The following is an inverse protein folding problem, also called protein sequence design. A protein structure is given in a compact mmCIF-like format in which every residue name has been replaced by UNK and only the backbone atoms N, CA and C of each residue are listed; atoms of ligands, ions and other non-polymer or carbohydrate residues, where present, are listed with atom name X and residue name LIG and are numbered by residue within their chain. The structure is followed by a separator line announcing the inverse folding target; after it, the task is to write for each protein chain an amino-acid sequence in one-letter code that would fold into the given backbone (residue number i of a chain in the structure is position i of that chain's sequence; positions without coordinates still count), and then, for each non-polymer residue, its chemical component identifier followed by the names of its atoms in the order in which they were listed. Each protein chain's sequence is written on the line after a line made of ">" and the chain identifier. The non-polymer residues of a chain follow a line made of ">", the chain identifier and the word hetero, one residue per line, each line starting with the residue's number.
data_IF_176790742210
#
_entry.id   IF_176790742210
#
_cell.length_a   1.000
_cell.length_b   1.000
_cell.length_c   1.000
_cell.angle_alpha   90.00
_cell.angle_beta   90.00
_cell.angle_gamma   90.00
#
_symmetry.space_group_name_H-M   'P 1'
#
loop_
_entity.id
_entity.type
_entity.pdbx_description
1 polymer ?
#
# COMPACT_ATOMS: atom_id res chain seq x y z
N UNK A 1 23.29 -43.33 6.93
CA UNK A 1 24.71 -43.56 6.97
C UNK A 1 25.52 -42.91 7.02
N UNK A 2 26.84 -42.11 7.63
CA UNK A 2 27.29 -41.32 8.34
C UNK A 2 28.60 -41.33 7.23
N UNK A 3 29.45 -40.43 7.77
CA UNK A 3 30.88 -40.41 7.63
C UNK A 3 31.24 -39.12 6.87
N UNK A 4 31.55 -38.06 8.31
CA UNK A 4 33.30 -38.20 8.91
C UNK A 4 33.93 -36.98 8.11
N UNK A 5 34.24 -36.17 9.05
CA UNK A 5 35.37 -35.84 9.66
C UNK A 5 36.45 -34.94 8.64
N UNK A 6 37.11 -33.84 8.69
CA UNK A 6 38.47 -33.81 9.42
C UNK A 6 38.80 -32.05 9.79
N UNK A 7 39.24 -32.25 10.94
CA UNK A 7 39.78 -31.07 11.61
C UNK A 7 41.19 -30.75 11.23
N UNK A 8 41.41 -29.55 10.97
CA UNK A 8 42.90 -29.27 11.58
C UNK A 8 42.84 -27.64 11.39
N UNK A 9 42.99 -26.49 12.13
CA UNK A 9 44.49 -26.29 12.89
C UNK A 9 46.07 -25.73 12.48
N UNK A 10 45.74 -24.28 12.85
CA UNK A 10 47.05 -23.71 13.02
C UNK A 10 46.44 -21.94 13.44
N UNK A 11 46.67 -21.49 14.56
CA UNK A 11 47.99 -21.29 15.04
C UNK A 11 48.87 -20.04 15.08
N UNK A 12 48.86 -18.64 14.63
CA UNK A 12 49.39 -17.89 15.16
C UNK A 12 49.37 -16.85 15.89
N UNK A 13 50.36 -16.51 16.76
CA UNK A 13 50.33 -15.66 18.25
C UNK A 13 50.48 -13.97 17.65
N UNK A 14 50.12 -13.37 18.44
CA UNK A 14 50.78 -11.49 18.40
C UNK A 14 51.68 -11.74 19.23
N UNK A 15 52.72 -10.93 19.43
CA UNK A 15 53.41 -10.70 20.23
C UNK A 15 52.90 -8.98 20.85
N UNK A 16 53.05 -9.01 22.21
CA UNK A 16 52.27 -7.80 22.96
C UNK A 16 53.69 -6.56 22.89
N UNK A 17 52.96 -5.21 23.33
CA UNK A 17 53.49 -4.52 23.47
C UNK A 17 53.16 -3.69 24.31
N UNK A 18 54.12 -3.90 25.73
CA UNK A 18 54.51 -2.88 27.03
C UNK A 18 53.73 -1.86 27.30
N UNK A 19 53.57 -0.85 28.37
CA UNK A 19 52.97 0.07 28.56
C UNK A 19 54.41 0.86 29.02
N UNK A 20 54.20 2.45 28.60
CA UNK A 20 54.97 2.99 28.58
C UNK A 20 55.00 3.91 30.07
N UNK A 21 55.92 4.21 31.07
CA UNK A 21 55.91 4.79 32.15
C UNK A 21 55.43 6.02 32.32
N UNK A 22 54.77 6.51 33.69
CA UNK A 22 54.24 7.54 33.70
C UNK A 22 55.49 8.88 34.49
N UNK A 23 55.72 9.47 34.14
CA UNK A 23 56.48 10.60 34.53
C UNK A 23 55.37 11.63 35.29
N UNK A 24 56.18 11.61 36.50
CA UNK A 24 55.65 12.96 37.71
C UNK A 24 56.53 13.93 37.62
N UNK A 25 56.39 15.41 37.50
CA UNK A 25 57.27 16.14 37.64
C UNK A 25 57.69 16.58 39.16
N UNK A 26 58.18 16.84 40.02
CA UNK A 26 58.55 16.80 41.15
C UNK A 26 58.85 18.75 41.32
N UNK A 27 58.08 19.16 42.72
CA UNK A 27 58.23 20.54 42.85
C UNK A 27 59.65 20.35 43.71
N UNK A 28 60.30 21.53 43.83
CA UNK A 28 61.41 21.73 44.45
C UNK A 28 60.79 22.80 45.48
N UNK A 29 61.60 22.91 46.79
CA UNK A 29 61.35 23.69 47.99
C UNK A 29 61.17 25.01 48.23
N UNK A 30 60.94 25.70 49.25
CA UNK A 30 60.56 27.15 50.06
C UNK A 30 62.14 27.33 50.13
N UNK A 31 62.69 28.60 49.84
CA UNK A 31 63.58 29.30 50.01
C UNK A 31 62.74 30.79 50.81
N UNK A 32 63.14 30.64 52.21
CA UNK A 32 62.58 31.88 53.05
C UNK A 32 64.09 32.94 52.81
N UNK A 33 63.44 34.38 52.69
CA UNK A 33 64.34 35.41 52.80
C UNK A 33 63.82 36.01 53.45
N UNK A 34 64.15 36.57 54.85
CA UNK A 34 63.71 37.95 55.32
C UNK A 34 64.25 39.30 55.30
N UNK A 35 63.82 40.19 54.96
CA UNK A 35 64.87 41.70 55.05
C UNK A 35 63.43 42.15 55.54
N UNK A 36 63.41 43.46 56.75
CA UNK A 36 63.86 44.44 57.32
C UNK A 36 63.68 45.82 56.59
N UNK A 37 62.46 46.20 57.65
CA UNK A 37 62.32 47.53 57.54
C UNK A 37 63.45 48.59 57.72
N UNK A 38 62.44 49.48 56.82
CA UNK A 38 62.65 51.08 57.37
C UNK A 38 61.98 52.09 56.67
N UNK A 39 60.67 52.70 57.31
CA UNK A 39 60.31 53.94 57.04
C UNK A 39 60.03 54.59 56.24
N UNK A 40 58.83 55.45 55.62
CA UNK A 40 58.06 56.55 55.31
C UNK A 40 56.58 56.58 55.67
N UNK A 41 56.62 57.14 56.71
CA UNK A 41 55.45 57.89 57.00
C UNK A 41 55.31 58.91 56.18
N UNK A 42 54.35 59.05 54.94
CA UNK A 42 53.84 60.50 54.19
C UNK A 42 53.86 60.61 53.13
N UNK A 43 51.93 60.45 53.08
CA UNK A 43 51.40 60.41 51.69
C UNK A 43 50.27 60.02 51.65
N UNK A 44 49.69 59.70 52.69
CA UNK A 44 47.97 59.16 52.24
C UNK A 44 47.12 60.10 52.80
N UNK A 45 46.84 61.09 51.79
CA UNK A 45 45.18 61.65 51.78
C UNK A 45 45.05 62.09 50.41
N UNK A 46 45.52 61.80 48.76
CA UNK A 46 45.14 62.10 47.64
C UNK A 46 44.73 60.76 46.58
N UNK A 47 44.87 59.28 47.41
CA UNK A 47 44.27 58.54 46.16
C UNK A 47 42.92 57.93 46.54
N UNK A 48 42.49 58.40 47.79
CA UNK A 48 40.77 58.04 47.71
C UNK A 48 39.86 57.82 46.68
N UNK A 49 40.22 59.48 45.76
CA UNK A 49 39.48 60.14 45.23
C UNK A 49 39.42 59.39 43.63
N UNK A 50 40.00 57.84 43.48
CA UNK A 50 40.21 57.64 42.23
C UNK A 50 40.03 56.62 42.15
N UNK A 51 40.18 55.63 43.25
CA UNK A 51 40.15 53.85 43.59
C UNK A 51 38.10 54.20 43.48
N UNK A 52 36.95 55.07 43.90
CA UNK A 52 35.98 55.08 44.05
C UNK A 52 35.65 55.09 42.78
N UNK A 53 36.28 56.17 41.27
CA UNK A 53 35.52 55.97 40.14
C UNK A 53 35.85 54.76 39.30
N UNK A 54 37.17 54.43 39.23
CA UNK A 54 37.30 52.86 38.96
C UNK A 54 36.45 52.02 39.03
N UNK A 55 36.27 51.72 40.64
CA UNK A 55 35.06 50.95 41.60
C UNK A 55 33.70 51.04 40.61
N UNK A 56 33.29 52.25 40.41
CA UNK A 56 32.37 52.63 39.63
C UNK A 56 32.09 52.43 38.73
N UNK A 57 32.94 52.48 37.62
CA UNK A 57 33.32 51.99 36.06
C UNK A 57 33.13 50.44 35.86
N UNK A 58 33.93 50.01 37.18
CA UNK A 58 33.92 48.11 36.88
C UNK A 58 32.81 47.67 37.57
N UNK A 59 32.16 48.24 38.48
CA UNK A 59 30.35 47.96 38.08
C UNK A 59 29.37 48.11 37.31
N UNK A 60 29.72 49.23 36.66
CA UNK A 60 29.12 49.75 35.52
C UNK A 60 29.17 48.64 34.35
N UNK A 61 30.08 48.46 34.15
CA UNK A 61 30.55 47.46 33.15
C UNK A 61 29.99 45.58 33.57
N UNK A 62 30.61 45.77 34.19
CA UNK A 62 30.12 44.03 35.01
C UNK A 62 28.64 44.31 34.63
N UNK A 63 27.93 45.59 35.33
CA UNK A 63 26.46 45.48 35.12
C UNK A 63 25.60 45.55 33.44
N UNK A 64 26.59 46.37 32.88
CA UNK A 64 26.61 46.13 31.19
C UNK A 64 26.44 44.77 30.86
N UNK A 65 27.69 44.14 31.05
CA UNK A 65 28.01 42.79 30.68
C UNK A 65 27.00 41.48 31.02
N UNK A 66 26.74 41.92 32.32
CA UNK A 66 25.53 40.93 32.74
C UNK A 66 24.25 41.42 32.67
N UNK A 67 23.86 42.34 32.10
CA UNK A 67 22.85 42.91 31.46
C UNK A 67 22.56 42.29 30.17
N UNK A 68 23.86 42.32 28.87
CA UNK A 68 23.74 41.96 27.75
C UNK A 68 24.07 40.78 27.27
N UNK A 69 24.84 40.17 29.05
CA UNK A 69 24.68 38.56 28.95
C UNK A 69 23.49 37.92 29.79
N UNK A 70 22.27 38.42 30.03
CA UNK A 70 21.08 37.48 30.06
C UNK A 70 20.24 36.99 29.03
N UNK A 71 20.00 35.81 29.60
CA UNK A 71 19.71 34.59 28.17
C UNK A 71 18.22 35.18 28.42
N UNK A 72 17.90 35.71 27.09
CA UNK A 72 16.74 36.16 27.05
C UNK A 72 15.55 35.02 27.53
N UNK A 73 14.57 35.17 27.83
CA UNK A 73 13.57 34.41 28.67
C UNK A 73 12.97 33.68 27.89
N UNK A 74 13.15 32.29 28.01
CA UNK A 74 12.47 31.17 27.21
C UNK A 74 10.93 32.04 27.32
N UNK A 75 10.47 32.26 25.93
CA UNK A 75 8.69 32.90 26.38
C UNK A 75 8.25 31.42 26.77
N UNK A 76 7.73 31.28 28.01
CA UNK A 76 6.92 29.95 28.16
C UNK A 76 5.49 29.77 27.12
N UNK A 77 5.11 30.99 26.25
CA UNK A 77 4.13 30.65 25.25
C UNK A 77 4.44 29.95 24.26
N UNK A 78 5.94 29.79 23.78
CA UNK A 78 6.16 28.88 22.97
C UNK A 78 7.45 27.79 23.21
N UNK A 79 7.23 26.95 22.67
CA UNK A 79 7.95 25.65 23.18
C UNK A 79 8.78 25.48 21.52
N UNK A 80 10.22 25.48 21.54
CA UNK A 80 10.75 25.31 20.21
C UNK A 80 11.11 23.54 20.32
N UNK A 81 11.48 22.85 19.43
CA UNK A 81 12.06 21.44 19.49
C UNK A 81 12.76 21.76 17.98
N UNK A 82 14.52 20.98 17.97
CA UNK A 82 14.85 20.78 16.43
C UNK A 82 14.11 18.97 15.98
N UNK A 83 14.15 19.40 14.70
CA UNK A 83 13.96 18.20 14.04
C UNK A 83 14.20 18.58 12.64
N UNK A 84 13.12 17.51 11.71
CA UNK A 84 13.94 17.26 10.52
C UNK A 84 12.52 17.23 9.49
N UNK A 85 12.46 17.98 8.45
CA UNK A 85 11.31 17.74 7.49
C UNK A 85 11.10 16.28 6.56
N UNK A 86 9.84 16.01 6.65
CA UNK A 86 9.76 13.88 6.35
C UNK A 86 8.14 14.62 5.55
N UNK A 87 8.30 13.62 4.16
CA UNK A 87 7.14 13.51 3.46
C UNK A 87 6.61 12.37 3.47
N UNK A 88 5.90 11.65 3.00
CA UNK A 88 4.71 10.65 3.38
C UNK A 88 5.71 9.46 1.76
N UNK A 89 6.43 8.87 2.09
CA UNK A 89 6.82 7.91 1.21
C UNK A 89 6.45 6.81 0.85
N UNK A 90 6.02 7.10 -0.47
CA UNK A 90 4.93 5.43 -1.22
C UNK A 90 5.93 5.13 -2.39
N UNK A 91 5.78 3.32 -2.41
CA UNK A 91 6.92 2.86 -3.19
C UNK A 91 6.53 1.76 -4.40
N UNK A 92 6.43 2.51 -5.34
CA UNK A 92 5.84 1.77 -6.75
C UNK A 92 6.09 0.53 -6.83
N UNK A 93 5.71 -0.72 -6.35
CA UNK A 93 6.00 -2.47 -6.43
C UNK A 93 5.18 -2.79 -7.47
N UNK A 94 5.91 -4.27 -7.77
CA UNK A 94 5.13 -4.69 -9.09
C UNK A 94 4.30 -5.67 -8.28
N UNK A 95 3.28 -5.59 -8.55
CA UNK A 95 2.50 -7.04 -8.13
C UNK A 95 2.29 -8.41 -8.87
N UNK A 96 3.02 -8.73 -9.66
CA UNK A 96 3.52 -9.64 -10.39
C UNK A 96 5.30 -9.63 -10.84
N UNK A 97 5.82 -10.82 -9.92
CA UNK A 97 7.01 -11.35 -10.63
C UNK A 97 7.34 -11.46 -11.90
N UNK A 98 8.65 -10.35 -12.46
CA UNK A 98 9.07 -10.69 -13.84
C UNK A 98 10.14 -9.65 -14.42
N UNK A 99 10.54 -9.47 -15.16
CA UNK A 99 11.83 -8.67 -15.61
C UNK A 99 11.40 -7.30 -16.14
N UNK A 100 12.03 -6.27 -15.43
CA UNK A 100 12.00 -4.85 -15.70
C UNK A 100 11.69 -4.55 -16.84
N UNK A 101 11.09 -4.26 -18.02
CA UNK A 101 11.61 -3.69 -19.14
C UNK A 101 11.57 -2.42 -19.46
N UNK A 102 11.20 -1.32 -19.33
CA UNK A 102 11.72 0.28 -19.23
C UNK A 102 11.41 0.54 -17.83
N UNK A 103 11.99 1.66 -17.35
CA UNK A 103 11.90 2.75 -16.58
C UNK A 103 12.25 3.94 -17.14
N UNK A 104 10.48 4.78 -16.96
CA UNK A 104 9.85 5.66 -17.94
C UNK A 104 10.12 7.25 -17.17
N UNK A 105 10.39 7.25 -15.77
CA UNK A 105 11.23 8.31 -14.83
C UNK A 105 12.51 8.31 -14.29
N UNK A 106 13.13 9.27 -14.04
CA UNK A 106 14.28 9.68 -13.57
C UNK A 106 14.03 10.14 -11.82
N UNK A 107 15.18 9.83 -10.93
CA UNK A 107 15.47 10.66 -9.80
C UNK A 107 15.35 12.07 -9.99
N UNK A 108 13.87 12.88 -8.90
CA UNK A 108 14.27 14.30 -9.36
C UNK A 108 12.50 14.57 -9.81
N UNK A 109 12.31 13.88 -10.96
CA UNK A 109 11.06 13.85 -11.87
C UNK A 109 9.76 14.19 -10.91
N UNK A 110 8.82 15.22 -11.25
CA UNK A 110 6.76 14.78 -10.92
C UNK A 110 6.28 13.58 -11.56
N UNK A 111 5.70 12.71 -11.16
CA UNK A 111 4.87 12.37 -11.74
C UNK A 111 3.19 13.10 -11.36
N UNK A 112 2.11 12.44 -12.09
CA UNK A 112 0.81 12.80 -11.64
C UNK A 112 0.30 11.27 -11.21
N UNK A 113 -0.75 11.18 -10.75
CA UNK A 113 -1.65 10.28 -10.02
C UNK A 113 -1.63 9.46 -11.34
N UNK A 114 -2.00 8.11 -11.70
CA UNK A 114 -2.23 7.19 -12.84
C UNK A 114 -0.78 6.98 -13.72
N UNK A 115 0.12 8.00 -13.70
CA UNK A 115 0.98 8.10 -14.41
C UNK A 115 1.62 7.04 -14.10
N UNK A 116 2.12 6.15 -15.51
CA UNK A 116 2.96 4.83 -16.09
C UNK A 116 4.50 5.59 -15.48
N UNK A 117 5.28 4.82 -14.93
CA UNK A 117 6.35 4.94 -14.26
C UNK A 117 7.33 4.12 -14.32
N UNK A 118 6.93 2.65 -14.69
CA UNK A 118 7.36 1.56 -15.31
C UNK A 118 6.61 0.30 -15.78
N UNK A 119 7.58 -0.26 -16.99
CA UNK A 119 6.79 -1.58 -17.41
C UNK A 119 7.08 -2.61 -17.42
N UNK A 120 6.66 -3.77 -17.22
CA UNK A 120 7.00 -5.31 -16.94
C UNK A 120 6.78 -5.63 -18.78
N UNK A 121 8.12 -6.55 -18.99
CA UNK A 121 8.21 -7.65 -19.68
C UNK A 121 6.86 -8.63 -20.03
N UNK A 122 5.76 -8.12 -20.66
CA UNK A 122 4.63 -9.07 -20.76
C UNK A 122 4.88 -9.83 -22.24
N UNK A 123 5.91 -10.33 -22.67
CA UNK A 123 6.29 -11.17 -23.93
C UNK A 123 5.58 -12.34 -23.70
N UNK A 124 5.67 -13.09 -22.41
CA UNK A 124 5.13 -14.42 -21.93
C UNK A 124 3.65 -14.50 -21.45
N UNK A 125 3.22 -13.03 -21.14
CA UNK A 125 1.41 -13.23 -20.70
C UNK A 125 0.86 -12.58 -21.77
N UNK A 126 0.96 -11.61 -22.84
CA UNK A 126 0.31 -11.75 -23.86
C UNK A 126 0.70 -13.32 -24.81
N UNK A 127 1.44 -13.86 -25.14
CA UNK A 127 1.33 -15.49 -25.60
C UNK A 127 0.35 -16.34 -24.33
N UNK A 128 0.40 -16.13 -23.77
CA UNK A 128 -0.96 -16.82 -22.53
C UNK A 128 -2.61 -16.31 -22.74
N UNK A 129 -2.44 -15.35 -23.05
CA UNK A 129 -3.59 -14.32 -23.26
C UNK A 129 -4.31 -14.79 -24.62
N UNK A 130 -3.08 -15.04 -25.61
CA UNK A 130 -3.65 -15.44 -27.25
C UNK A 130 -3.95 -16.58 -26.94
N UNK A 131 -3.80 -17.65 -26.25
CA UNK A 131 -3.77 -19.07 -26.02
C UNK A 131 -5.13 -19.02 -25.96
N UNK A 132 -5.35 -18.25 -24.16
CA UNK A 132 -6.82 -18.08 -23.32
C UNK A 132 -7.80 -18.19 -24.41
N UNK A 133 -7.88 -16.78 -25.29
CA UNK A 133 -8.89 -16.47 -26.48
C UNK A 133 -9.04 -17.40 -27.69
N UNK A 134 -8.06 -18.69 -27.59
CA UNK A 134 -8.29 -19.59 -28.47
C UNK A 134 -9.55 -20.82 -28.00
N UNK A 135 -8.70 -20.67 -26.66
CA UNK A 135 -9.50 -21.37 -25.60
C UNK A 135 -11.21 -21.65 -25.49
N UNK A 136 -11.80 -20.35 -25.67
CA UNK A 136 -12.68 -19.41 -25.55
C UNK A 136 -13.67 -19.54 -26.88
N UNK A 137 -12.59 -19.34 -27.59
CA UNK A 137 -13.07 -19.91 -29.33
C UNK A 137 -13.40 -21.36 -29.53
N UNK A 138 -12.62 -22.12 -29.10
CA UNK A 138 -12.90 -23.58 -28.75
C UNK A 138 -14.32 -23.85 -28.08
N UNK A 139 -13.87 -23.19 -26.89
CA UNK A 139 -15.67 -23.51 -25.87
C UNK A 139 -17.04 -23.08 -26.83
N UNK A 140 -16.89 -22.08 -27.51
CA UNK A 140 -18.15 -21.44 -28.34
C UNK A 140 -18.37 -22.54 -29.26
N UNK A 141 -17.46 -23.14 -30.30
CA UNK A 141 -17.64 -24.03 -31.21
C UNK A 141 -17.97 -25.21 -30.87
N UNK A 142 -18.03 -25.63 -29.76
CA UNK A 142 -18.59 -27.23 -29.15
C UNK A 142 -19.77 -26.66 -28.49
N UNK A 143 -20.22 -25.21 -27.73
CA UNK A 143 -21.45 -25.01 -27.58
C UNK A 143 -22.51 -24.56 -28.95
N UNK A 144 -21.90 -24.59 -30.18
CA UNK A 144 -22.76 -24.37 -31.39
C UNK A 144 -23.35 -25.89 -31.58
N UNK A 145 -22.14 -26.94 -31.65
CA UNK A 145 -22.55 -28.27 -31.88
C UNK A 145 -23.45 -28.67 -31.16
N UNK A 146 -23.54 -28.80 -29.94
CA UNK A 146 -24.48 -28.80 -29.05
C UNK A 146 -25.83 -27.80 -29.57
N UNK A 147 -26.21 -27.28 -29.61
CA UNK A 147 -27.00 -26.29 -29.85
C UNK A 147 -27.65 -27.40 -31.44
N UNK A 148 -26.68 -27.33 -32.39
CA UNK A 148 -26.86 -28.45 -33.51
C UNK A 148 -27.83 -29.84 -33.28
N UNK A 149 -26.80 -30.41 -32.12
CA UNK A 149 -27.67 -31.61 -31.56
C UNK A 149 -29.29 -31.47 -31.20
N UNK A 150 -29.46 -30.23 -30.01
CA UNK A 150 -30.50 -29.98 -29.81
C UNK A 150 -31.57 -29.76 -30.71
N UNK A 151 -30.88 -29.04 -31.71
CA UNK A 151 -31.88 -29.19 -33.58
C UNK A 151 -32.39 -30.05 -33.59
N UNK A 152 -31.20 -31.00 -33.75
CA UNK A 152 -31.82 -32.54 -34.33
C UNK A 152 -32.74 -33.32 -33.22
N UNK A 153 -32.44 -33.24 -31.97
CA UNK A 153 -33.14 -33.99 -31.14
C UNK A 153 -35.06 -33.46 -31.37
N UNK A 154 -35.15 -32.12 -31.19
CA UNK A 154 -36.86 -31.59 -31.43
C UNK A 154 -36.94 -32.02 -32.81
N UNK A 155 -36.23 -32.09 -33.65
CA UNK A 155 -36.57 -32.39 -35.84
C UNK A 155 -37.10 -34.29 -34.85
N UNK A 156 -36.36 -35.24 -34.34
CA UNK A 156 -37.55 -36.40 -33.88
C UNK A 156 -38.44 -36.39 -32.98
N UNK A 157 -38.58 -35.34 -32.03
CA UNK A 157 -40.17 -35.17 -31.48
C UNK A 157 -40.93 -34.69 -32.22
N UNK A 158 -40.55 -34.39 -33.46
CA UNK A 158 -41.81 -34.32 -34.09
C UNK A 158 -42.14 -34.87 -35.00
N UNK A 159 -40.76 -36.03 -35.64
CA UNK A 159 -41.05 -37.52 -36.24
C UNK A 159 -41.93 -38.26 -35.36
N UNK A 160 -41.41 -38.53 -34.00
CA UNK A 160 -42.09 -39.30 -32.95
C UNK A 160 -43.84 -39.26 -32.63
N UNK A 161 -43.87 -37.53 -32.92
CA UNK A 161 -45.36 -37.21 -32.96
C UNK A 161 -46.09 -37.38 -34.19
N UNK A 162 -45.58 -37.47 -35.14
CA UNK A 162 -46.44 -37.66 -36.54
C UNK A 162 -46.43 -39.29 -36.70
N UNK A 163 -45.60 -40.10 -36.02
CA UNK A 163 -45.98 -41.41 -35.85
C UNK A 163 -47.10 -41.83 -34.79
N UNK A 164 -47.58 -40.91 -33.50
CA UNK A 164 -48.58 -41.14 -32.71
C UNK A 164 -49.83 -40.35 -33.38
N UNK A 165 -49.68 -39.65 -34.66
CA UNK A 165 -50.82 -39.13 -35.28
C UNK A 165 -51.67 -40.40 -35.94
N UNK A 166 -50.29 -41.27 -36.70
CA UNK A 166 -50.34 -42.29 -37.20
C UNK A 166 -51.14 -43.52 -36.80
N UNK A 167 -50.56 -43.71 -35.67
CA UNK A 167 -51.22 -44.97 -34.53
C UNK A 167 -52.61 -44.36 -33.53
N UNK A 168 -52.79 -43.28 -33.78
CA UNK A 168 -54.68 -42.74 -33.62
C UNK A 168 -55.19 -43.17 -34.67
N UNK A 169 -54.97 -42.56 -35.59
CA UNK A 169 -56.15 -42.83 -36.78
C UNK A 169 -56.14 -44.42 -37.28
N UNK A 170 -55.08 -45.68 -36.75
CA UNK A 170 -55.50 -46.46 -37.24
C UNK A 170 -56.59 -47.29 -35.74
N UNK A 171 -56.24 -46.84 -35.17
CA UNK A 171 -57.25 -47.17 -33.79
C UNK A 171 -57.99 -46.60 -34.12
N UNK A 172 -58.90 -45.08 -34.26
CA UNK A 172 -60.18 -44.71 -34.66
C UNK A 172 -61.11 -45.74 -35.53
N UNK A 173 -59.91 -45.84 -36.56
CA UNK A 173 -60.77 -46.69 -37.76
C UNK A 173 -61.44 -48.29 -37.11
N UNK A 174 -60.08 -48.85 -36.41
CA UNK A 174 -60.10 -50.45 -35.50
C UNK A 174 -61.19 -50.00 -34.90
N UNK A 175 -61.60 -49.29 -34.36
CA UNK A 175 -62.63 -48.73 -33.08
C UNK A 175 -64.04 -48.40 -33.91
N UNK A 176 -64.51 -48.03 -34.63
CA UNK A 176 -65.75 -47.78 -35.18
C UNK A 176 -65.85 -49.22 -35.90
N UNK A 177 -64.77 -49.70 -36.68
CA UNK A 177 -65.02 -51.26 -37.41
C UNK A 177 -65.74 -52.02 -36.21
N UNK A 178 -65.05 -52.27 -35.02
CA UNK A 178 -65.56 -53.33 -34.22
C UNK A 178 -67.05 -52.57 -33.29
N UNK A 179 -67.34 -51.78 -33.32
CA UNK A 179 -68.85 -51.12 -33.08
C UNK A 179 -69.60 -51.00 -33.87
N UNK A 180 -68.91 -51.17 -35.40
CA UNK A 180 -69.92 -51.72 -36.09
C UNK A 180 -70.75 -53.29 -36.45
N UNK A 181 -69.42 -54.43 -36.65
CA UNK A 181 -69.73 -55.52 -35.89
C UNK A 181 -70.15 -55.78 -34.25
N UNK A 182 -70.19 -55.04 -33.68
CA UNK A 182 -70.92 -55.74 -32.48
C UNK A 182 -72.16 -55.29 -32.51
N UNK A 183 -72.62 -54.29 -33.25
CA UNK A 183 -73.94 -53.24 -33.73
C UNK A 183 -74.89 -54.67 -34.76
N UNK A 184 -73.78 -55.40 -35.80
CA UNK A 184 -75.05 -56.37 -36.41
C UNK A 184 -74.38 -57.55 -35.87
N UNK A 185 -73.59 -58.07 -35.10
CA UNK A 185 -73.69 -59.26 -34.30
C UNK A 185 -75.09 -59.25 -33.51
N UNK A 186 -75.50 -57.86 -32.98
CA UNK A 186 -76.89 -58.15 -31.80
C UNK A 186 -77.95 -58.19 -33.01
N UNK A 187 -77.85 -58.18 -34.31
CA UNK A 187 -78.42 -58.51 -35.20
C UNK A 187 -78.51 -59.65 -35.83
N UNK A 188 -77.85 -60.45 -35.37
CA UNK A 188 -77.36 -61.95 -36.19
C UNK A 188 -77.23 -62.03 -37.57
N UNK A 189 -76.51 -60.45 -38.27
CA UNK A 189 -76.03 -60.40 -39.76
C UNK A 189 -74.68 -60.41 -39.90
N UNK A 190 -73.39 -60.81 -38.81
CA UNK A 190 -72.41 -61.42 -38.67
C UNK A 190 -72.02 -62.53 -37.96
N UNK A 191 -70.46 -63.00 -38.05
CA UNK A 191 -70.49 -64.07 -36.93
C UNK A 191 -69.82 -63.70 -35.95
N UNK A 192 -69.86 -64.17 -34.54
CA UNK A 192 -68.98 -63.80 -33.59
C UNK A 192 -67.67 -63.89 -33.59
N UNK A 193 -66.98 -64.89 -34.08
CA UNK A 193 -65.62 -65.13 -34.97
C UNK A 193 -65.07 -63.28 -35.06
N UNK A 194 -66.18 -62.61 -36.38
CA UNK A 194 -65.51 -61.58 -36.54
C UNK A 194 -65.71 -60.14 -35.35
N UNK A 195 -66.61 -60.41 -34.98
CA UNK A 195 -66.62 -59.14 -33.83
C UNK A 195 -65.82 -59.42 -32.88
N UNK A 196 -65.07 -60.59 -32.92
CA UNK A 196 -63.73 -60.94 -31.65
C UNK A 196 -62.68 -60.54 -32.49
N UNK A 197 -62.52 -60.68 -33.60
CA UNK A 197 -61.24 -60.56 -34.09
C UNK A 197 -61.18 -59.19 -34.16
N UNK A 198 -62.25 -58.17 -34.72
CA UNK A 198 -62.24 -56.83 -34.81
C UNK A 198 -62.11 -56.01 -33.16
N UNK A 199 -62.60 -56.89 -32.17
CA UNK A 199 -62.18 -56.56 -31.00
C UNK A 199 -60.43 -56.46 -30.57
N UNK A 200 -60.16 -57.84 -30.72
CA UNK A 200 -58.28 -58.12 -30.85
C UNK A 200 -57.95 -56.88 -31.44
N UNK A 201 -58.08 -56.58 -32.79
CA UNK A 201 -57.68 -55.40 -33.26
C UNK A 201 -57.76 -54.06 -32.76
N UNK A 202 -58.78 -53.29 -32.15
CA UNK A 202 -58.91 -52.50 -31.23
C UNK A 202 -58.13 -52.53 -30.18
N UNK A 203 -57.58 -53.46 -29.62
CA UNK A 203 -56.79 -53.65 -28.15
C UNK A 203 -55.06 -53.51 -28.93
N UNK A 204 -54.99 -53.85 -30.08
CA UNK A 204 -53.45 -54.17 -30.55
C UNK A 204 -53.25 -52.64 -30.87
N UNK A 205 -54.24 -51.70 -31.39
CA UNK A 205 -54.45 -50.25 -32.41
C UNK A 205 -54.22 -49.38 -31.07
N UNK A 206 -54.76 -49.73 -29.71
CA UNK A 206 -54.57 -48.70 -28.65
C UNK A 206 -52.99 -49.32 -27.96
N UNK A 207 -52.79 -50.71 -27.99
CA UNK A 207 -51.30 -50.60 -27.69
C UNK A 207 -50.10 -50.29 -28.37
N UNK A 208 -50.18 -49.93 -29.58
CA UNK A 208 -49.17 -49.33 -30.78
C UNK A 208 -49.39 -47.52 -30.40
N UNK A 209 -50.62 -47.05 -30.12
CA UNK A 209 -50.90 -45.84 -29.50
C UNK A 209 -50.19 -45.28 -28.25
N UNK A 210 -50.21 -46.28 -27.63
CA UNK A 210 -49.37 -46.48 -25.88
C UNK A 210 -47.76 -46.56 -26.43
N UNK A 211 -47.49 -47.23 -27.19
CA UNK A 211 -46.19 -47.57 -28.09
C UNK A 211 -45.53 -45.89 -28.50
N UNK A 212 -46.16 -45.80 -29.80
CA UNK A 212 -45.95 -44.21 -30.09
C UNK A 212 -45.96 -42.95 -28.91
N UNK A 213 -47.13 -43.09 -27.95
CA UNK A 213 -46.79 -42.10 -26.87
C UNK A 213 -45.80 -42.39 -25.57
N UNK A 214 -45.51 -43.59 -25.47
CA UNK A 214 -43.96 -43.69 -24.87
C UNK A 214 -42.64 -42.99 -25.74
N UNK A 215 -42.40 -43.16 -27.50
CA UNK A 215 -41.76 -43.09 -28.24
C UNK A 215 -41.33 -41.27 -27.95
N UNK A 216 -42.41 -40.69 -27.94
CA UNK A 216 -42.63 -39.05 -28.00
C UNK A 216 -42.03 -38.61 -26.35
N UNK A 217 -42.42 -39.67 -25.42
CA UNK A 217 -41.81 -39.09 -24.14
C UNK A 217 -40.02 -39.64 -24.09
N UNK A 218 -39.79 -40.19 -24.47
CA UNK A 218 -38.44 -41.04 -24.65
C UNK A 218 -37.71 -39.80 -25.82
N UNK A 219 -37.86 -39.01 -26.60
CA UNK A 219 -37.87 -38.25 -27.14
C UNK A 219 -37.31 -37.24 -26.90
N UNK A 220 -38.27 -36.52 -25.76
CA UNK A 220 -38.22 -35.07 -24.67
C UNK A 220 -37.36 -35.79 -24.15
N UNK A 221 -37.41 -36.53 -23.50
CA UNK A 221 -36.14 -36.48 -22.68
C UNK A 221 -34.09 -36.93 -23.18
N UNK A 222 -34.26 -37.24 -24.22
CA UNK A 222 -33.51 -36.93 -25.17
C UNK A 222 -33.19 -35.52 -25.58
N UNK A 223 -34.13 -34.23 -25.79
CA UNK A 223 -34.38 -32.72 -25.78
C UNK A 223 -33.69 -32.27 -24.36
N UNK A 224 -34.05 -32.76 -23.55
CA UNK A 224 -33.85 -32.11 -22.41
C UNK A 224 -32.01 -32.78 -22.11
N UNK A 225 -31.78 -33.72 -22.59
CA UNK A 225 -30.22 -34.40 -22.24
C UNK A 225 -28.81 -33.33 -23.05
N UNK A 226 -29.97 -33.22 -24.25
CA UNK A 226 -29.10 -31.89 -25.14
C UNK A 226 -28.70 -30.59 -24.68
N UNK A 227 -30.24 -30.13 -24.50
CA UNK A 227 -30.40 -28.92 -23.61
C UNK A 227 -29.25 -28.79 -22.21
N UNK A 228 -29.17 -30.10 -21.34
CA UNK A 228 -28.07 -30.20 -20.64
C UNK A 228 -26.66 -29.74 -21.24
N UNK A 229 -26.22 -29.98 -22.17
CA UNK A 229 -24.93 -30.01 -23.09
C UNK A 229 -25.00 -28.92 -23.47
N UNK A 230 -25.95 -28.18 -23.91
CA UNK A 230 -25.89 -26.36 -23.94
C UNK A 230 -25.11 -25.71 -22.75
N UNK A 231 -25.97 -25.76 -21.72
CA UNK A 231 -25.72 -25.23 -20.26
C UNK A 231 -24.46 -25.78 -19.64
N UNK A 232 -23.65 -26.75 -20.05
CA UNK A 232 -22.44 -27.47 -19.65
C UNK A 232 -21.35 -26.50 -20.62
N UNK A 233 -22.02 -26.40 -21.85
CA UNK A 233 -21.23 -25.16 -23.17
C UNK A 233 -21.30 -24.01 -22.30
N UNK A 234 -22.03 -23.16 -21.81
CA UNK A 234 -22.67 -22.11 -21.56
C UNK A 234 -20.96 -21.64 -20.05
N UNK A 235 -21.47 -22.86 -19.18
CA UNK A 235 -20.41 -23.00 -18.10
C UNK A 235 -18.70 -22.84 -18.59
N UNK A 236 -18.43 -23.66 -19.37
CA UNK A 236 -17.28 -24.05 -20.01
C UNK A 236 -16.77 -22.70 -20.59
N UNK A 237 -17.99 -21.83 -21.37
CA UNK A 237 -16.96 -20.28 -22.07
C UNK A 237 -17.03 -19.52 -20.91
N UNK A 238 -17.75 -19.65 -19.74
CA UNK A 238 -17.85 -18.62 -18.83
C UNK A 238 -16.54 -18.99 -18.11
N UNK A 239 -15.82 -19.97 -17.69
CA UNK A 239 -14.85 -20.73 -17.03
C UNK A 239 -13.34 -19.97 -18.00
N UNK A 240 -13.57 -20.13 -19.47
CA UNK A 240 -12.49 -19.73 -19.68
C UNK A 240 -12.38 -18.60 -19.96
N UNK A 241 -13.40 -17.60 -20.33
CA UNK A 241 -13.76 -16.50 -19.84
C UNK A 241 -12.99 -15.74 -19.09
N UNK A 242 -12.83 -16.47 -18.02
CA UNK A 242 -12.54 -15.24 -16.78
C UNK A 242 -10.83 -15.26 -16.32
N UNK A 243 -10.41 -16.48 -17.32
CA UNK A 243 -8.94 -17.18 -17.28
C UNK A 243 -8.38 -16.12 -18.26
N UNK A 244 -9.47 -15.69 -19.33
CA UNK A 244 -9.26 -14.46 -19.74
C UNK A 244 -8.89 -13.00 -19.22
N UNK A 245 -9.78 -12.82 -18.44
CA UNK A 245 -10.23 -11.81 -18.04
C UNK A 245 -8.97 -11.22 -16.85
N UNK A 246 -8.38 -12.47 -16.01
CA UNK A 246 -7.66 -13.10 -15.46
C UNK A 246 -6.11 -12.47 -15.98
N UNK A 247 -6.06 -12.67 -16.81
CA UNK A 247 -4.68 -12.29 -17.77
C UNK A 247 -4.41 -10.94 -18.08
N UNK A 248 -5.76 -10.46 -18.12
CA UNK A 248 -6.12 -9.12 -18.81
C UNK A 248 -5.95 -8.08 -17.80
N UNK A 249 -6.49 -8.29 -16.38
CA UNK A 249 -5.40 -7.99 -15.06
C UNK A 249 -4.46 -7.91 -14.96
N UNK A 250 -3.74 -9.05 -15.25
CA UNK A 250 -2.35 -9.23 -14.71
C UNK A 250 -1.52 -8.52 -16.05
N UNK A 251 -2.07 -8.29 -17.32
CA UNK A 251 -1.22 -7.20 -18.22
C UNK A 251 -1.39 -5.94 -17.84
N UNK A 252 -3.03 -5.12 -17.16
CA UNK A 252 -2.77 -3.86 -16.69
C UNK A 252 -2.21 -3.68 -15.41
N UNK A 253 -1.56 -5.06 -14.60
CA UNK A 253 -0.73 -4.78 -13.02
C UNK A 253 0.71 -4.93 -13.54
N UNK A 254 0.96 -4.99 -14.86
CA UNK A 254 2.38 -4.61 -15.88
C UNK A 254 2.84 -3.38 -16.32
N UNK A 255 1.89 -2.79 -15.91
CA UNK A 255 1.92 -1.29 -15.87
C UNK A 255 1.78 -0.39 -14.37
N UNK A 256 3.13 -0.32 -14.71
CA UNK A 256 3.44 0.30 -12.96
C UNK A 256 3.07 2.08 -13.13
N UNK A 257 1.89 1.99 -12.22
CA UNK A 257 1.59 3.28 -12.17
C UNK A 257 1.76 4.34 -10.75
N UNK A 258 1.84 5.41 -10.41
CA UNK A 258 2.54 6.39 -9.78
C UNK A 258 0.98 5.98 -8.51
N UNK A 259 0.81 5.82 -7.48
CA UNK A 259 -1.02 6.00 -6.57
C UNK A 259 -1.13 7.26 -5.99
N UNK A 260 -0.13 8.30 -6.48
CA UNK A 260 -0.51 9.69 -6.22
C UNK A 260 0.41 10.33 -6.99
N UNK A 261 0.37 11.63 -7.06
CA UNK A 261 1.10 12.90 -7.66
C UNK A 261 2.26 12.95 -6.37
N UNK A 262 3.47 13.40 -6.85
CA UNK A 262 4.73 12.92 -6.34
C UNK A 262 6.29 13.53 -6.90
N UNK A 263 7.07 13.04 -6.34
CA UNK A 263 8.22 13.31 -6.87
C UNK A 263 9.27 12.03 -6.86
N UNK A 264 9.64 11.58 -7.80
CA UNK A 264 10.45 10.67 -7.73
C UNK A 264 11.70 10.68 -6.90
N UNK A 265 12.15 9.77 -5.66
CA UNK A 265 12.85 9.98 -4.92
C UNK A 265 14.21 9.02 -5.17
N UNK A 266 14.02 7.67 -5.02
CA UNK A 266 14.99 6.89 -5.97
C UNK A 266 14.40 5.57 -6.99
N UNK A 267 15.50 5.30 -7.84
CA UNK A 267 15.08 4.45 -8.58
C UNK A 267 15.47 3.17 -8.19
N UNK A 268 14.77 1.83 -7.97
CA UNK A 268 15.08 1.10 -6.73
C UNK A 268 16.12 -0.52 -8.13
N UNK A 269 15.42 0.00 -8.85
CA UNK A 269 15.65 -1.51 -10.17
C UNK A 269 16.08 -0.32 -11.37
N UNK A 270 16.73 -1.61 -12.23
CA UNK A 270 17.19 -1.26 -13.39
C UNK A 270 16.20 -2.01 -14.07
N UNK A 271 16.28 -1.20 -15.97
CA UNK A 271 15.56 -1.56 -17.09
C UNK A 271 16.38 -3.22 -17.30
N UNK A 272 16.10 -4.58 -17.02
CA UNK A 272 16.49 -5.75 -17.35
C UNK A 272 16.42 -6.39 -16.47
N UNK A 273 16.60 -6.29 -14.72
CA UNK A 273 16.35 -6.84 -13.65
C UNK A 273 15.05 -7.54 -13.79
N UNK A 274 15.10 -8.59 -13.28
CA UNK A 274 14.17 -9.66 -12.42
C UNK A 274 13.68 -9.35 -11.11
N UNK A 275 12.36 -9.21 -11.05
CA UNK A 275 11.88 -8.83 -9.56
C UNK A 275 10.89 -9.98 -9.02
N UNK A 276 10.41 -9.86 -7.57
CA UNK A 276 9.62 -10.60 -7.41
C UNK A 276 8.38 -9.71 -7.30
N UNK A 277 7.15 -10.97 -6.77
CA UNK A 277 5.97 -9.96 -6.52
C UNK A 277 6.33 -9.01 -5.13
N UNK A 278 5.58 -7.56 -5.34
CA UNK A 278 5.78 -6.97 -4.29
C UNK A 278 7.82 -6.58 -3.93
N UNK A 279 8.09 -6.85 -4.72
CA UNK A 279 9.35 -5.96 -5.43
C UNK A 279 9.05 -4.64 -5.34
N UNK A 280 9.88 -3.39 -4.88
CA UNK A 280 9.83 -1.86 -5.18
C UNK A 280 10.87 -1.75 -6.85
N UNK A 281 10.23 -0.91 -7.07
CA UNK A 281 10.48 -0.37 -8.32
C UNK A 281 10.99 1.06 -8.29
N UNK A 282 10.49 2.28 -7.94
CA UNK A 282 10.64 3.23 -7.45
C UNK A 282 9.88 3.93 -6.37
N UNK A 283 10.46 4.77 -5.48
CA UNK A 283 10.17 5.52 -4.26
C UNK A 283 9.65 6.54 -4.69
N UNK A 284 8.58 6.85 -4.26
CA UNK A 284 7.55 8.38 -4.70
C UNK A 284 7.77 9.25 -3.33
N UNK A 285 7.65 10.38 -3.14
CA UNK A 285 7.67 11.01 -2.21
C UNK A 285 6.24 12.12 -2.45
N UNK A 286 5.53 11.92 -1.43
CA UNK A 286 4.34 13.43 -1.65
C UNK A 286 4.84 14.57 -1.16
N UNK A 287 4.57 15.36 -2.07
CA UNK A 287 4.98 16.39 -1.98
C UNK A 287 3.84 17.45 -1.82
N UNK A 288 2.46 16.94 -1.46
CA UNK A 288 1.50 17.78 -0.81
C UNK A 288 1.38 17.21 0.88
N UNK A 289 1.49 16.14 1.42
CA UNK A 289 2.00 15.50 2.57
C UNK A 289 3.15 15.94 3.20
N UNK A 290 3.87 16.94 3.71
CA UNK A 290 5.02 17.33 4.03
C UNK A 290 4.77 17.39 5.54
N UNK A 291 5.63 17.34 6.47
CA UNK A 291 5.38 17.58 7.98
C UNK A 291 6.73 17.66 8.41
N UNK A 292 7.37 18.47 9.20
CA UNK A 292 8.27 18.42 10.24
C UNK A 292 7.88 17.75 11.55
N UNK A 293 9.06 16.46 11.61
CA UNK A 293 9.22 15.52 12.87
C UNK A 293 10.04 16.59 13.68
N UNK A 294 9.47 16.56 14.90
CA UNK A 294 10.64 17.29 15.91
C UNK A 294 10.22 16.38 17.60
N UNK A 295 10.87 16.60 18.43
CA UNK A 295 10.98 16.45 20.09
C UNK A 295 10.92 17.52 20.82
N UNK A 296 9.74 17.14 21.55
CA UNK A 296 9.61 18.19 22.96
C UNK A 296 9.94 17.27 24.25
N UNK A 297 10.61 17.85 25.14
CA UNK A 297 10.29 17.42 26.58
C UNK A 297 9.08 17.17 27.08
N UNK A 298 9.03 15.86 28.29
CA UNK A 298 7.71 15.86 28.74
C UNK A 298 6.88 16.88 29.01
N UNK A 299 7.68 17.57 29.72
CA UNK A 299 7.38 19.14 30.60
C UNK A 299 6.60 19.79 29.58
N UNK A 300 6.89 19.98 28.71
CA UNK A 300 5.86 20.90 27.86
C UNK A 300 5.18 19.85 26.47
N UNK A 301 5.48 19.06 26.65
CA UNK A 301 4.67 18.35 25.37
C UNK A 301 3.11 17.85 25.68
N UNK A 302 3.13 17.42 26.91
CA UNK A 302 1.99 17.49 27.46
C UNK A 302 1.16 18.73 27.48
N UNK A 303 1.29 19.62 26.97
CA UNK A 303 0.68 21.22 27.02
C UNK A 303 0.16 21.36 25.41
N UNK A 304 0.88 20.83 24.55
CA UNK A 304 0.53 21.13 22.98
C UNK A 304 -0.89 20.32 22.58
N UNK A 305 -1.61 21.11 22.27
CA UNK A 305 -3.00 20.91 21.24
C UNK A 305 -2.54 20.48 20.20
N UNK A 306 -3.87 19.26 19.46
CA UNK A 306 -3.21 18.99 18.36
C UNK A 306 -4.26 20.55 17.18
N UNK A 307 -3.73 20.94 16.14
CA UNK A 307 -4.03 22.15 15.38
C UNK A 307 -3.78 23.27 16.05
N UNK A 308 -2.61 23.19 17.51
CA UNK A 308 -1.62 24.21 17.64
C UNK A 308 -1.03 24.40 16.56
N UNK A 309 -0.83 26.54 16.20
CA UNK A 309 -0.39 26.92 15.32
C UNK A 309 1.38 26.70 15.62
N UNK A 310 2.10 26.15 14.08
CA UNK A 310 3.55 25.74 14.28
C UNK A 310 3.87 27.37 13.65
N UNK A 311 5.51 27.11 13.65
CA UNK A 311 6.23 28.17 12.67
C UNK A 311 8.19 26.87 12.36
N UNK A 312 7.77 26.64 11.09
CA UNK A 312 8.93 26.09 10.74
C UNK A 312 9.58 27.14 10.42
N UNK A 313 11.46 26.99 10.84
CA UNK A 313 12.62 27.54 10.49
C UNK A 313 13.72 26.57 9.85
N UNK A 314 14.13 26.61 8.80
CA UNK A 314 14.86 25.49 8.31
C UNK A 314 16.45 26.22 8.40
N UNK A 315 17.07 25.23 8.92
CA UNK A 315 18.67 25.50 8.94
C UNK A 315 19.20 26.23 7.80
N UNK A 316 18.66 25.54 6.41
CA UNK A 316 19.21 25.75 4.79
C UNK A 316 18.94 27.34 4.72
N UNK A 317 17.45 27.90 5.39
CA UNK A 317 16.99 29.08 4.83
C UNK A 317 16.56 29.66 5.86
N UNK A 318 16.94 30.31 6.64
CA UNK A 318 16.71 30.73 8.05
C UNK A 318 16.07 32.12 8.15
N UNK A 319 16.18 32.50 6.89
CA UNK A 319 15.40 33.75 6.28
C UNK A 319 13.90 33.66 6.58
N UNK A 320 13.34 32.23 6.08
CA UNK A 320 11.88 31.88 5.76
C UNK A 320 11.47 31.29 7.01
N UNK A 321 9.56 31.59 7.36
CA UNK A 321 9.40 31.04 8.24
C UNK A 321 8.27 30.20 7.91
N UNK A 322 8.34 29.40 7.86
CA UNK A 322 7.30 28.05 7.17
C UNK A 322 6.02 28.44 8.33
N UNK A 323 4.68 28.41 8.06
CA UNK A 323 3.72 27.94 8.66
C UNK A 323 3.48 26.86 8.81
N UNK A 324 3.06 25.93 9.83
CA UNK A 324 2.25 24.95 9.72
C UNK A 324 1.47 24.55 11.28
N UNK A 325 1.07 23.50 11.09
CA UNK A 325 0.00 22.74 12.59
C UNK A 325 0.55 21.86 12.98
N UNK A 326 0.01 21.45 14.45
CA UNK A 326 0.83 20.44 15.08
C UNK A 326 -0.49 19.73 14.42
N UNK A 327 -0.14 18.24 13.65
CA UNK A 327 -0.98 17.27 13.47
C UNK A 327 -1.05 16.11 14.39
N UNK A 328 -0.02 15.72 15.05
CA UNK A 328 0.33 14.53 15.82
C UNK A 328 0.93 14.93 17.23
N UNK A 329 0.74 14.03 18.30
CA UNK A 329 1.66 14.15 19.29
C UNK A 329 1.69 12.61 19.88
N UNK A 330 2.85 12.02 20.00
CA UNK A 330 2.77 10.76 20.28
C UNK A 330 2.37 10.25 21.76
N UNK A 331 1.89 9.67 22.15
CA UNK A 331 1.11 9.32 23.75
C UNK A 331 2.08 8.40 24.28
N UNK A 332 3.49 8.26 23.21
CA UNK A 332 4.61 6.89 24.02
C UNK A 332 5.91 8.09 24.28
N UNK A 333 6.26 7.94 24.82
CA UNK A 333 7.93 8.77 25.03
C UNK A 333 8.87 8.00 24.41
N UNK A 334 9.94 8.59 23.69
CA UNK A 334 11.21 7.85 22.84
C UNK A 334 12.18 8.34 24.20
N UNK A 335 12.95 7.31 24.23
CA UNK A 335 13.89 7.84 24.51
C UNK A 335 15.39 8.43 23.47
N UNK A 336 15.44 9.54 23.90
CA UNK A 336 16.91 10.09 22.40
C UNK A 336 17.97 8.96 22.90
N UNK A 337 18.33 8.12 21.81
CA UNK A 337 19.79 7.24 21.66
C UNK A 337 20.86 8.35 21.69
N UNK A 338 21.51 8.87 23.16
CA UNK A 338 22.74 10.03 23.37
C UNK A 338 23.36 8.55 23.76
N UNK A 339 25.35 8.22 23.12
CA UNK A 339 26.33 8.27 23.28
C UNK A 339 26.66 9.41 24.14
N UNK A 340 26.63 9.61 25.53
CA UNK A 340 27.05 10.31 26.70
C UNK A 340 26.95 9.75 27.70
N UNK A 341 28.21 10.12 28.72
CA UNK A 341 28.68 9.13 29.75
C UNK A 341 28.17 9.58 30.78
N UNK A 342 27.06 10.93 31.29
CA UNK A 342 26.62 11.62 32.05
C UNK A 342 25.31 11.27 32.84
N UNK A 343 25.39 10.45 34.47
CA UNK A 343 23.65 9.99 34.39
C UNK A 343 22.58 10.77 34.39
N UNK A 344 22.99 12.28 34.29
CA UNK A 344 21.88 13.24 34.35
C UNK A 344 21.19 13.28 33.09
N UNK A 345 22.04 12.85 31.99
CA UNK A 345 21.33 13.38 30.53
C UNK A 345 20.43 11.91 29.97
N UNK A 346 20.57 11.29 30.21
CA UNK A 346 20.13 9.69 30.46
C UNK A 346 18.45 9.89 30.51
N UNK A 347 17.73 10.70 30.96
CA UNK A 347 17.04 10.02 31.20
C UNK A 347 15.53 11.76 31.11
N UNK A 348 15.92 12.30 29.95
CA UNK A 348 15.12 13.32 29.29
C UNK A 348 14.20 12.25 28.51
N UNK A 349 13.00 12.20 28.62
CA UNK A 349 12.21 11.53 27.52
C UNK A 349 11.43 12.65 26.77
N UNK A 350 11.31 12.42 25.68
CA UNK A 350 10.99 13.37 24.57
C UNK A 350 9.62 12.34 24.03
N UNK A 351 8.89 13.39 23.35
CA UNK A 351 8.05 13.17 23.09
C UNK A 351 7.59 13.13 20.89
N UNK A 352 7.53 12.74 20.62
CA UNK A 352 7.71 12.88 18.73
C UNK A 352 6.25 13.38 18.93
N UNK A 353 6.82 14.81 17.64
CA UNK A 353 5.44 15.89 17.51
C UNK A 353 5.57 16.22 16.01
N UNK A 354 4.61 15.65 15.55
CA UNK A 354 4.67 16.35 13.90
C UNK A 354 3.86 17.73 13.82
N UNK A 355 4.27 18.52 12.71
CA UNK A 355 4.04 19.69 12.85
C UNK A 355 3.44 19.37 11.19
N UNK A 356 2.48 19.27 10.52
CA UNK A 356 2.30 19.79 8.83
C UNK A 356 1.73 21.03 8.25
N UNK A 357 2.32 20.99 7.13
CA UNK A 357 2.53 22.37 6.15
C UNK A 357 1.24 22.21 5.51
N UNK A 358 0.54 23.30 5.67
CA UNK A 358 -0.68 23.38 4.53
C UNK A 358 -0.20 22.99 3.03
N UNK A 359 -0.89 21.95 2.49
CA UNK A 359 -0.94 21.54 1.38
C UNK A 359 -1.62 22.44 0.07
N UNK A 360 -1.96 23.42 0.40
CA UNK A 360 -2.18 24.83 -0.50
C UNK A 360 -0.76 25.51 -0.90
N UNK A 361 -0.14 25.80 0.21
CA UNK A 361 1.13 26.14 0.28
C UNK A 361 2.32 25.38 -0.30
N UNK A 362 2.39 24.26 -0.01
CA UNK A 362 3.50 23.31 -0.67
C UNK A 362 3.03 23.25 -2.21
N UNK A 363 0.96 23.52 -2.58
CA UNK A 363 1.14 23.06 -4.00
C UNK A 363 1.67 24.31 -5.03
N UNK A 364 2.11 25.55 -4.19
CA UNK A 364 2.32 27.07 -4.76
C UNK A 364 4.26 27.08 -4.69
N UNK A 365 5.18 26.11 -4.15
CA UNK A 365 6.41 25.92 -4.00
C UNK A 365 6.73 24.44 -4.90
N UNK A 366 6.26 23.70 -5.16
CA UNK A 366 6.83 22.44 -5.49
C UNK A 366 8.21 22.11 -5.57
N UNK A 367 8.86 23.05 -6.28
CA UNK A 367 10.64 22.99 -6.64
C UNK A 367 10.85 23.24 -5.30
N UNK A 368 10.60 23.87 -4.18
CA UNK A 368 11.41 24.51 -3.14
C UNK A 368 11.34 23.19 -1.86
N UNK A 369 9.95 22.29 -1.99
CA UNK A 369 9.96 21.63 -1.12
C UNK A 369 11.11 20.15 -1.00
N UNK A 370 12.14 20.18 0.04
CA UNK A 370 13.26 19.30 0.11
C UNK A 370 12.85 18.36 1.79
N UNK A 371 12.99 17.03 1.67
CA UNK A 371 12.85 16.28 2.25
C UNK A 371 14.14 15.97 3.23
N UNK A 372 14.20 15.57 4.29
CA UNK A 372 15.90 15.63 5.14
C UNK A 372 16.49 16.67 5.37
N UNK A 373 15.62 17.77 5.70
CA UNK A 373 16.20 18.70 5.68
C UNK A 373 15.86 19.16 7.60
N UNK A 374 16.83 19.70 8.20
CA UNK A 374 16.67 20.34 9.39
C UNK A 374 16.65 21.33 9.72
N UNK A 375 15.94 21.81 11.04
CA UNK A 375 15.47 22.90 11.07
C UNK A 375 14.47 22.81 12.81
N UNK A 376 14.27 24.00 12.96
CA UNK A 376 13.07 24.12 14.43
C UNK A 376 12.14 24.77 14.18
N UNK A 377 11.08 23.43 15.04
CA UNK A 377 9.95 23.79 15.12
C UNK A 377 9.41 24.88 16.08
N UNK A 378 8.65 25.98 16.11
CA UNK A 378 8.13 26.87 17.43
C UNK A 378 6.87 26.05 17.54
N UNK A 379 6.35 25.84 18.54
CA UNK A 379 5.01 25.87 18.48
C UNK A 379 4.13 26.51 19.52
N UNK A 380 3.00 27.63 19.42
CA UNK A 380 2.37 28.07 20.33
C UNK A 380 1.33 27.22 20.90
N UNK A 381 1.87 27.85 22.65
CA UNK A 381 1.13 26.88 23.37
C UNK A 381 -0.44 27.60 24.01
N UNK A 382 -0.16 29.21 23.70
CA UNK A 382 -1.23 30.14 24.21
C UNK A 382 -1.77 30.61 22.57
N UNK A 383 -3.02 30.20 22.82
CA UNK A 383 -3.69 30.62 21.29
C UNK A 383 -3.64 32.37 21.03
N UNK A 384 -3.45 32.82 22.18
CA UNK A 384 -4.16 34.42 21.94
C UNK A 384 -2.42 35.00 22.03
N UNK A 385 -1.24 34.47 22.32
CA UNK A 385 -0.35 35.28 22.43
C UNK A 385 0.54 35.25 20.45
N UNK A 386 0.79 36.72 20.46
CA UNK A 386 1.39 37.61 19.36
C UNK A 386 2.65 36.71 19.11
N UNK A 387 2.66 35.99 18.08
CA UNK A 387 4.11 35.43 17.25
C UNK A 387 5.48 36.73 17.89
N UNK A 388 6.43 36.94 18.31
CA UNK A 388 7.84 37.50 18.09
C UNK A 388 7.97 38.10 16.37
N UNK A 389 8.49 39.13 16.79
CA UNK A 389 8.82 39.74 15.04
C UNK A 389 9.79 38.39 14.23
N UNK A 390 10.14 37.94 14.63
CA UNK A 390 11.71 36.90 14.01
C UNK A 390 10.48 35.34 13.54
N UNK A 391 9.29 35.23 14.04
CA UNK A 391 8.51 34.25 13.29
C UNK A 391 7.19 34.37 12.91
N UNK A 392 7.15 36.05 12.50
CA UNK A 392 6.26 36.19 11.50
C UNK A 392 6.66 35.75 9.98
N UNK A 393 5.65 35.15 9.39
CA UNK A 393 5.17 34.10 8.56
C UNK A 393 6.19 34.84 7.32
N UNK A 394 6.99 34.45 6.65
CA UNK A 394 8.23 35.01 5.58
C UNK A 394 8.40 33.16 4.46
N UNK A 395 7.79 33.38 3.45
CA UNK A 395 7.85 33.14 2.20
C UNK A 395 8.77 33.15 1.48
N UNK A 396 9.26 32.28 0.34
CA UNK A 396 9.89 32.67 -0.44
C UNK A 396 9.57 33.12 -1.73
#
# INVERSE_FOLDING_TARGET
>A
MPVSNHQRRAGATAPGLRPAPIVTPVLPPSGIMVLRSMGRESEVRAAAGRTWWIAGIVVAIVAAGTWWLRPVADDERFVRGNGRVEATEVDVAAKVAGRVAEILVNEGDFVAEGQVVARMDVQSLLAQLAQARAEVANARSARETALALVAQRVADVAMSESVLIQAEAEFDVARRTSERLQRLLKQKATSAQQADDAAARVRTAQANVRVAAAKIAAAQAAVRAAEAQVEQGDAAIAATEAVVARLQSELEDAELRAPRAGRVQYRIVQPGEVIAGGGKVVSLVDIGDVYMTFFLPETVAGRVAIGSEARIVLDAAPDFVIPASVSFVASVAQFTPKTVETQSERQKMVFRVKARIDPELLAKYPEQVKTGLPGMAHVRLDGEAEWPAALQVRLP
#
